data_IF_066336500115
#
_entry.id   IF_066336500115
#
_cell.length_a   1.000
_cell.length_b   1.000
_cell.length_c   1.000
_cell.angle_alpha   90.00
_cell.angle_beta   90.00
_cell.angle_gamma   90.00
#
_symmetry.space_group_name_H-M   'P 1'
#
loop_
_entity.id
_entity.type
_entity.pdbx_description
1 polymer ?
#
# COMPACT_ATOMS: atom_id res chain seq x y z
N UNK A 1 23.67 8.24 -44.70
CA UNK A 1 22.18 8.00 -44.57
C UNK A 1 21.63 8.44 -43.65
N UNK A 2 20.43 9.30 -44.33
CA UNK A 2 19.15 10.48 -43.56
C UNK A 2 17.84 9.50 -42.96
N UNK A 3 17.97 9.05 -42.03
CA UNK A 3 16.69 8.91 -41.81
C UNK A 3 15.90 9.68 -41.86
N UNK A 4 14.65 9.78 -42.23
CA UNK A 4 13.50 10.71 -41.82
C UNK A 4 13.43 11.04 -40.45
N UNK A 5 12.83 12.09 -39.89
CA UNK A 5 12.49 12.15 -38.78
C UNK A 5 11.74 11.58 -38.63
N UNK A 6 10.45 11.32 -39.38
CA UNK A 6 8.93 10.79 -39.46
C UNK A 6 9.61 9.32 -38.47
N UNK A 7 10.91 8.81 -39.39
CA UNK A 7 11.15 7.47 -39.01
C UNK A 7 11.76 7.37 -37.35
N UNK A 8 12.36 8.10 -37.09
CA UNK A 8 12.52 8.42 -35.10
C UNK A 8 11.12 8.81 -34.61
N UNK A 9 10.17 9.57 -35.23
CA UNK A 9 8.84 9.80 -34.16
C UNK A 9 7.57 8.52 -34.10
N UNK A 10 8.27 7.86 -34.94
CA UNK A 10 7.45 6.39 -35.22
C UNK A 10 7.73 5.27 -33.72
N UNK A 11 8.84 5.17 -34.32
CA UNK A 11 10.36 4.26 -33.12
C UNK A 11 10.05 4.92 -31.87
N UNK A 12 9.65 6.25 -31.73
CA UNK A 12 9.45 6.65 -30.14
C UNK A 12 7.83 6.29 -29.63
N UNK A 13 6.99 6.54 -30.60
CA UNK A 13 5.88 5.75 -29.91
C UNK A 13 5.44 4.46 -29.79
N UNK A 14 6.36 3.34 -30.52
CA UNK A 14 6.51 2.45 -29.90
C UNK A 14 6.92 1.63 -28.96
N UNK A 15 8.00 2.44 -28.75
CA UNK A 15 9.02 2.31 -27.07
C UNK A 15 7.70 2.64 -25.97
N UNK A 16 7.04 3.77 -26.23
CA UNK A 16 5.89 4.05 -24.81
C UNK A 16 4.92 3.53 -24.41
N UNK A 17 4.05 2.62 -25.85
CA UNK A 17 2.91 1.63 -25.59
C UNK A 17 3.58 -0.02 -24.93
N UNK A 18 4.66 0.20 -24.90
CA UNK A 18 5.76 -1.23 -24.39
C UNK A 18 5.62 -1.80 -23.01
N UNK A 19 5.26 -0.40 -22.20
CA UNK A 19 5.26 -0.78 -20.64
C UNK A 19 4.10 -1.31 -20.47
N UNK A 20 3.60 -2.46 -20.30
CA UNK A 20 2.56 -3.32 -20.23
C UNK A 20 2.98 -2.96 -18.18
N UNK A 21 1.74 -1.91 -17.76
CA UNK A 21 1.48 -2.18 -16.78
C UNK A 21 1.21 -3.68 -15.86
N UNK A 22 2.13 -4.48 -15.18
CA UNK A 22 2.10 -5.90 -14.97
C UNK A 22 1.09 -5.24 -13.60
N UNK A 23 -0.10 -5.70 -13.82
CA UNK A 23 -1.00 -5.40 -12.74
C UNK A 23 -0.78 -6.69 -11.84
N UNK A 24 0.12 -5.95 -11.07
CA UNK A 24 0.18 -6.94 -9.86
C UNK A 24 -1.19 -6.49 -9.14
N UNK A 25 -1.78 -8.13 -8.75
CA UNK A 25 -3.18 -8.31 -8.16
C UNK A 25 -2.53 -7.74 -7.10
N UNK A 26 -3.45 -6.57 -6.77
CA UNK A 26 -2.95 -5.03 -6.08
C UNK A 26 -2.97 -6.06 -4.17
N UNK A 27 -2.21 -5.87 -4.06
CA UNK A 27 -2.33 -6.43 -2.24
C UNK A 27 -3.02 -5.41 -1.90
N UNK A 28 -3.95 -6.09 -1.24
CA UNK A 28 -5.59 -4.93 -0.98
C UNK A 28 -4.82 -4.96 0.93
N UNK A 29 -4.62 -3.75 1.08
CA UNK A 29 -4.82 -3.17 2.44
C UNK A 29 -5.98 -2.59 2.93
N UNK A 30 -6.26 -2.97 3.80
CA UNK A 30 -7.50 -3.04 4.82
C UNK A 30 -7.27 -1.87 5.83
N UNK A 31 -8.51 -0.83 6.42
CA UNK A 31 -7.62 -0.28 7.43
C UNK A 31 -8.92 -0.29 8.55
N UNK A 32 -8.66 0.04 9.25
CA UNK A 32 -9.49 -0.11 10.82
C UNK A 32 -9.36 0.76 12.13
N UNK A 33 -9.81 1.64 12.35
CA UNK A 33 -10.06 2.26 13.37
C UNK A 33 -10.28 1.60 15.00
N UNK A 34 -9.61 1.63 16.14
CA UNK A 34 -9.73 0.67 16.98
C UNK A 34 -9.21 2.11 18.53
N UNK A 35 -10.68 1.48 19.47
CA UNK A 35 -9.88 1.65 20.50
C UNK A 35 -8.98 1.44 21.58
N UNK A 36 -8.30 2.55 22.23
CA UNK A 36 -7.36 2.23 22.89
C UNK A 36 -7.34 1.76 24.20
N UNK A 37 -8.78 1.58 24.46
CA UNK A 37 -9.76 1.45 26.75
C UNK A 37 -8.84 2.40 27.05
N UNK A 38 -9.31 3.86 26.96
CA UNK A 38 -8.42 5.09 27.62
C UNK A 38 -7.25 5.05 27.69
N UNK A 39 -6.36 4.58 27.01
CA UNK A 39 -4.80 4.63 27.11
C UNK A 39 -5.02 6.14 26.03
N UNK A 40 -3.59 6.57 26.78
CA UNK A 40 -3.45 8.07 25.47
C UNK A 40 -3.22 7.07 24.03
N UNK A 41 -3.47 7.63 22.91
CA UNK A 41 -2.70 7.34 21.93
C UNK A 41 -1.50 7.68 21.69
N UNK A 42 -0.36 6.32 21.13
CA UNK A 42 1.17 6.97 21.25
C UNK A 42 1.06 5.67 20.20
N UNK A 43 1.99 6.27 19.21
CA UNK A 43 2.14 4.80 17.81
C UNK A 43 2.84 3.79 18.02
N UNK A 44 3.51 3.93 19.38
CA UNK A 44 4.27 2.38 19.71
C UNK A 44 2.64 1.86 20.41
N UNK A 45 2.41 1.93 21.26
CA UNK A 45 1.11 1.44 21.49
C UNK A 45 -0.16 1.13 20.88
N UNK A 46 -0.11 1.79 19.85
CA UNK A 46 -1.24 2.20 18.28
C UNK A 46 -0.65 0.63 17.96
N UNK A 47 0.45 1.08 17.16
CA UNK A 47 1.43 -0.17 16.43
C UNK A 47 1.28 -1.89 17.10
N UNK A 48 1.35 -1.67 18.48
CA UNK A 48 1.60 -2.62 19.26
C UNK A 48 -0.03 -3.81 19.25
N UNK A 49 -1.31 -2.80 19.50
CA UNK A 49 -2.22 -3.25 19.06
C UNK A 49 -2.79 -3.79 18.17
N UNK A 50 -2.30 -2.96 17.01
CA UNK A 50 -2.65 -3.26 15.66
C UNK A 50 -2.23 -4.40 14.95
N UNK A 51 -0.74 -4.73 15.70
CA UNK A 51 -0.13 -6.29 15.15
C UNK A 51 -0.58 -7.02 15.82
N UNK A 52 -1.10 -6.93 17.38
CA UNK A 52 -1.50 -8.15 18.60
C UNK A 52 -2.58 -8.55 17.48
N UNK A 53 -3.51 -7.74 17.20
CA UNK A 53 -4.95 -8.09 16.62
C UNK A 53 -5.02 -8.36 15.38
N UNK A 54 -4.05 -7.89 14.12
CA UNK A 54 -3.96 -8.35 12.75
C UNK A 54 -2.81 -9.58 12.76
N UNK A 55 -2.38 -10.15 13.98
CA UNK A 55 -1.36 -11.18 13.82
C UNK A 55 -1.36 -11.85 12.93
N UNK A 56 -0.95 -12.49 11.91
CA UNK A 56 -0.96 -13.86 10.85
C UNK A 56 -1.53 -13.09 9.52
N UNK A 57 -2.08 -12.16 9.25
CA UNK A 57 -2.58 -11.11 7.92
C UNK A 57 -1.05 -11.09 6.65
N UNK A 58 -0.21 -12.45 6.63
CA UNK A 58 0.59 -12.14 5.46
C UNK A 58 2.26 -12.16 6.45
N UNK A 59 3.16 -12.73 6.42
CA UNK A 59 4.71 -13.00 7.08
C UNK A 59 5.00 -11.21 6.32
N UNK A 60 4.92 -11.39 5.04
CA UNK A 60 5.31 -10.37 4.46
C UNK A 60 4.94 -8.61 4.42
N UNK A 61 4.01 -8.68 5.16
CA UNK A 61 3.37 -7.20 5.35
C UNK A 61 2.32 -7.09 6.63
N UNK A 62 3.51 -7.11 7.91
CA UNK A 62 2.86 -7.08 9.26
C UNK A 62 2.36 -6.00 9.25
N UNK A 63 0.67 -5.93 10.38
CA UNK A 63 0.23 -4.66 10.44
C UNK A 63 0.97 -3.54 10.96
N UNK A 64 0.21 -2.37 10.80
CA UNK A 64 0.94 -1.20 11.56
C UNK A 64 -0.41 -0.34 11.85
N UNK A 65 0.29 0.51 13.22
CA UNK A 65 -0.43 1.31 13.95
C UNK A 65 -0.37 2.68 14.01
N UNK A 66 -0.92 3.75 13.75
CA UNK A 66 -0.61 4.93 13.59
C UNK A 66 -1.49 5.57 14.53
N UNK A 67 -1.25 7.09 15.58
CA UNK A 67 -2.10 7.71 15.82
C UNK A 67 -2.64 8.70 14.71
N UNK A 68 -3.74 8.87 14.46
CA UNK A 68 -4.60 9.93 13.69
C UNK A 68 -4.19 11.19 14.35
N UNK A 69 -4.51 12.71 14.05
CA UNK A 69 -4.20 13.72 14.47
C UNK A 69 -5.44 14.01 15.64
N UNK A 70 -6.91 13.48 15.69
CA UNK A 70 -7.69 13.17 16.10
C UNK A 70 -7.42 12.55 17.96
N UNK A 71 -6.14 11.58 17.96
CA UNK A 71 -5.81 10.63 18.96
C UNK A 71 -6.16 9.64 18.78
N UNK A 72 -7.31 9.09 17.31
CA UNK A 72 -7.47 7.71 17.33
C UNK A 72 -6.14 6.75 16.92
N UNK A 73 -6.48 5.60 17.34
CA UNK A 73 -5.44 4.25 16.99
C UNK A 73 -5.95 4.23 15.48
N UNK A 74 -5.62 4.44 13.92
CA UNK A 74 -5.53 3.78 13.09
C UNK A 74 -4.69 2.52 12.50
N UNK A 75 -5.44 1.72 12.51
CA UNK A 75 -4.55 -0.14 11.81
C UNK A 75 -4.29 -0.20 10.38
N UNK A 76 -3.91 -0.65 9.96
CA UNK A 76 -3.58 -1.00 8.51
C UNK A 76 -2.59 -2.32 8.01
N UNK A 77 -3.54 -3.21 7.33
CA UNK A 77 -3.25 -4.34 7.53
C UNK A 77 -2.85 -5.13 6.15
N UNK A 78 -2.09 -6.31 5.57
CA UNK A 78 -2.63 -7.13 4.34
C UNK A 78 -3.93 -7.80 4.98
N UNK A 79 -5.41 -7.51 3.83
CA UNK A 79 -5.81 -8.30 3.98
C UNK A 79 -6.41 -9.54 3.07
N UNK A 80 -5.15 -9.50 2.09
CA UNK A 80 -4.99 -10.43 1.35
C UNK A 80 -5.54 -9.96 -0.40
N UNK A 81 -5.76 -10.61 -1.61
CA UNK A 81 -6.08 -10.51 -2.89
C UNK A 81 -8.03 -10.33 -2.69
N UNK A 82 -8.01 -9.03 -3.20
CA UNK A 82 -9.59 -9.82 -2.88
C UNK A 82 -10.75 -10.02 -2.60
N UNK A 83 -11.28 -9.21 -1.69
CA UNK A 83 -12.75 -9.78 -0.95
C UNK A 83 -13.80 -9.01 -2.30
#
# INVERSE_FOLDING_TARGET
>A
MKLSAAAITVLLFLVITGTEMTKIEGARICAEQIDLKGKVCSDQICNAACVSRHSGNGKNFPARGYCNPSGQCACFWYCGPGR
#
